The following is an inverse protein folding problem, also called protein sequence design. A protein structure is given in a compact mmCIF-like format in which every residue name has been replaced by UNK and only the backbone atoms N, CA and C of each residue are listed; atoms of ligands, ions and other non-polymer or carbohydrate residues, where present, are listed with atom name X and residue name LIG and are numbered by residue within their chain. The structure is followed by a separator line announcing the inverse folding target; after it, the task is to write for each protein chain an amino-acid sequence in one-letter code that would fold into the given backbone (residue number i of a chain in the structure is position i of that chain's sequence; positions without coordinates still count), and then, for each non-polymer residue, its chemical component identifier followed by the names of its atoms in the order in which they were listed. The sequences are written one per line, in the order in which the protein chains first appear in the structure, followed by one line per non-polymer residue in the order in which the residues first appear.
data_IF_496667133325
#
_entry.id   IF_496667133325
#
_cell.length_a   1.000
_cell.length_b   1.000
_cell.length_c   1.000
_cell.angle_alpha   90.00
_cell.angle_beta   90.00
_cell.angle_gamma   90.00
#
_symmetry.space_group_name_H-M   'P 1'
#
loop_
_entity.id
_entity.type
_entity.pdbx_description
1 polymer ?
#
# COMPACT_ATOMS: atom_id res chain seq x y z
N UNK A 1 -10.12 -20.60 5.54
CA UNK A 1 -9.04 -20.63 4.64
C UNK A 1 -8.11 -21.71 5.08
N UNK A 2 -8.06 -22.99 4.53
CA UNK A 2 -7.22 -24.04 5.51
C UNK A 2 -5.50 -23.22 5.12
N UNK A 3 -4.72 -23.38 6.48
CA UNK A 3 -3.80 -22.42 6.62
C UNK A 3 -2.49 -23.16 5.73
N UNK A 4 -2.67 -24.45 4.75
CA UNK A 4 -1.92 -24.79 3.85
C UNK A 4 -2.11 -25.17 2.47
N UNK A 5 -2.98 -24.03 2.19
CA UNK A 5 -3.36 -24.03 0.30
C UNK A 5 -2.72 -22.98 -0.35
N UNK A 6 -1.27 -23.79 -1.18
CA UNK A 6 -0.76 -22.51 -2.27
C UNK A 6 -1.32 -23.31 -3.20
N UNK A 7 -2.39 -22.08 -3.72
CA UNK A 7 -2.69 -22.13 -5.31
C UNK A 7 -1.81 -21.76 -6.12
N UNK A 8 -1.00 -22.59 -6.73
CA UNK A 8 -0.18 -21.92 -7.55
C UNK A 8 -0.96 -21.43 -8.97
N UNK A 9 -0.65 -20.42 -9.39
CA UNK A 9 -2.05 -19.21 -9.94
C UNK A 9 -0.54 -19.13 -11.13
N UNK A 10 -1.09 -19.91 -12.36
CA UNK A 10 -0.51 -19.82 -14.05
C UNK A 10 -1.06 -18.19 -13.84
N UNK A 11 0.30 -17.59 -14.43
CA UNK A 11 0.26 -16.30 -15.45
C UNK A 11 0.58 -15.97 -15.88
N UNK A 12 -0.56 -15.66 -17.37
CA UNK A 12 -0.51 -15.41 -18.68
C UNK A 12 1.07 -15.48 -19.33
N UNK A 13 1.10 -16.55 -20.00
CA UNK A 13 2.78 -16.55 -20.51
C UNK A 13 2.98 -15.08 -21.23
N UNK A 14 4.50 -14.63 -20.78
CA UNK A 14 4.99 -13.17 -21.29
C UNK A 14 4.54 -12.42 -20.89
N UNK A 15 3.18 -12.18 -20.13
CA UNK A 15 2.81 -10.88 -19.68
C UNK A 15 3.97 -10.37 -18.60
N UNK A 16 4.56 -11.32 -17.49
CA UNK A 16 5.67 -10.90 -16.69
C UNK A 16 7.14 -11.12 -17.00
N UNK A 17 7.22 -11.40 -18.39
CA UNK A 17 8.64 -11.90 -18.48
C UNK A 17 9.64 -11.60 -18.37
N UNK A 18 9.93 -10.15 -18.39
CA UNK A 18 10.67 -9.00 -18.17
C UNK A 18 10.52 -8.29 -16.96
N UNK A 19 9.99 -8.42 -16.23
CA UNK A 19 9.31 -7.85 -15.25
C UNK A 19 10.09 -8.42 -13.96
N UNK A 20 10.26 -7.55 -12.70
CA UNK A 20 10.30 -7.87 -11.20
C UNK A 20 9.42 -7.58 -10.27
N UNK A 21 8.58 -8.41 -9.45
CA UNK A 21 7.98 -8.28 -8.70
C UNK A 21 8.70 -7.37 -7.32
N UNK A 22 8.33 -6.14 -6.71
CA UNK A 22 8.96 -5.25 -5.76
C UNK A 22 8.09 -5.39 -4.82
N UNK A 23 6.73 -4.91 -5.39
CA UNK A 23 5.86 -4.98 -3.47
C UNK A 23 4.26 -5.29 -4.35
N UNK A 24 3.74 -6.50 -3.40
CA UNK A 24 2.13 -6.81 -3.59
C UNK A 24 1.27 -6.66 -2.37
N UNK A 25 0.22 -6.33 -2.34
CA UNK A 25 -0.73 -5.75 -1.24
C UNK A 25 -1.94 -6.80 -1.87
N UNK A 26 -2.51 -7.37 -1.13
CA UNK A 26 -4.53 -7.49 -1.19
C UNK A 26 -5.16 -6.57 -1.29
N UNK A 27 -5.84 -5.75 -2.01
CA UNK A 27 -6.94 -5.12 -2.66
C UNK A 27 -8.22 -5.85 -1.83
N UNK A 28 -9.21 -4.63 -1.19
CA UNK A 28 -9.76 -4.96 -0.60
C UNK A 28 -11.52 -4.76 -1.34
N UNK A 29 -11.13 -4.55 -2.50
CA UNK A 29 -12.43 -4.26 -3.47
C UNK A 29 -13.53 -5.64 -3.32
N UNK A 30 -14.90 -4.91 -2.83
CA UNK A 30 -15.97 -5.91 -3.07
C UNK A 30 -16.10 -6.45 -3.93
N UNK A 31 -15.74 -7.37 -4.54
CA UNK A 31 -15.82 -8.44 -5.48
C UNK A 31 -15.66 -10.13 -4.81
N UNK A 32 -16.24 -10.81 -5.40
CA UNK A 32 -16.06 -12.52 -4.91
C UNK A 32 -14.55 -12.56 -5.14
N UNK A 33 -13.53 -12.37 -5.49
CA UNK A 33 -12.04 -12.56 -5.99
C UNK A 33 -11.61 -11.16 -5.50
N UNK A 34 -10.38 -12.26 -5.22
CA UNK A 34 -9.12 -11.04 -4.43
C UNK A 34 -8.53 -10.40 -5.25
N UNK A 35 -8.59 -9.10 -5.62
CA UNK A 35 -7.62 -8.29 -6.15
C UNK A 35 -6.26 -7.93 -5.50
N UNK A 36 -4.93 -7.97 -6.73
CA UNK A 36 -3.96 -7.89 -5.71
C UNK A 36 -3.51 -6.70 -6.75
N UNK A 37 -2.69 -5.13 -5.99
CA UNK A 37 -1.94 -4.16 -6.37
C UNK A 37 -0.80 -4.49 -6.37
N UNK A 38 0.18 -4.70 -7.49
CA UNK A 38 1.72 -4.90 -7.66
C UNK A 38 2.46 -3.53 -8.07
N UNK A 39 3.21 -3.68 -7.51
CA UNK A 39 4.90 -2.73 -8.15
C UNK A 39 5.87 -3.56 -8.62
N UNK A 40 6.03 -3.95 -9.93
CA UNK A 40 7.31 -3.96 -10.58
C UNK A 40 8.24 -3.33 -11.01
N UNK A 41 9.47 -3.86 -11.24
CA UNK A 41 10.38 -3.05 -12.45
C UNK A 41 10.91 -4.21 -13.31
N UNK A 42 10.82 -3.33 -14.62
CA UNK A 42 11.57 -3.99 -15.55
C UNK A 42 13.08 -4.09 -15.76
N UNK A 43 13.31 -5.39 -16.29
CA UNK A 43 14.58 -5.86 -16.23
C UNK A 43 15.32 -5.17 -17.29
N UNK A 44 15.18 -4.78 -18.09
CA UNK A 44 16.33 -4.41 -18.92
C UNK A 44 16.02 -2.84 -18.81
N UNK A 45 14.98 -1.68 -18.47
CA UNK A 45 15.47 -0.72 -18.14
C UNK A 45 14.85 -0.69 -16.40
N UNK A 46 15.06 0.86 -15.79
CA UNK A 46 14.92 1.20 -14.76
C UNK A 46 13.32 1.47 -14.39
N UNK A 47 12.62 1.10 -15.53
CA UNK A 47 11.11 1.75 -15.22
C UNK A 47 10.54 0.93 -14.36
N UNK A 48 9.27 1.73 -13.84
CA UNK A 48 8.55 0.94 -12.69
C UNK A 48 7.01 0.91 -13.18
N UNK A 49 6.24 -0.45 -12.48
CA UNK A 49 4.77 -0.42 -13.10
C UNK A 49 4.04 -0.92 -11.97
N UNK A 50 2.91 0.17 -12.19
CA UNK A 50 2.14 -0.13 -11.22
C UNK A 50 1.06 -1.52 -11.72
N UNK A 51 0.62 -2.38 -11.32
CA UNK A 51 -0.17 -3.50 -11.68
C UNK A 51 -1.80 -4.11 -10.91
N UNK A 52 -2.75 -3.66 -11.37
CA UNK A 52 -4.03 -4.64 -10.77
C UNK A 52 -4.48 -5.49 -11.44
N UNK A 53 -3.96 -6.46 -10.56
CA UNK A 53 -4.34 -8.20 -10.98
C UNK A 53 -5.90 -8.59 -10.35
N UNK A 54 -6.47 -9.16 -10.85
CA UNK A 54 -7.65 -10.59 -10.32
C UNK A 54 -7.25 -11.71 -10.50
N UNK A 55 -7.32 -12.02 -9.26
CA UNK A 55 -7.16 -13.63 -9.01
C UNK A 55 -8.22 -14.29 -9.34
N UNK A 56 -8.78 -15.15 -10.16
CA UNK A 56 -9.97 -15.68 -10.17
C UNK A 56 -9.63 -17.67 -10.54
N UNK A 57 -10.54 -18.27 -10.12
CA UNK A 57 -10.80 -19.69 -10.77
C UNK A 57 -10.20 -19.96 -11.92
N UNK A 58 -10.49 -18.98 -12.63
CA UNK A 58 -10.02 -19.54 -14.26
C UNK A 58 -8.69 -18.96 -14.22
N UNK A 59 -8.03 -18.20 -13.37
CA UNK A 59 -6.24 -18.28 -13.43
C UNK A 59 -6.36 -16.71 -12.95
N UNK A 60 -5.23 -16.13 -13.60
CA UNK A 60 -5.10 -14.88 -13.46
C UNK A 60 -5.18 -13.86 -14.53
N UNK A 61 -6.21 -12.72 -14.00
CA UNK A 61 -6.36 -11.61 -14.81
C UNK A 61 -5.44 -10.33 -14.76
N UNK A 62 -4.91 -9.53 -15.36
CA UNK A 62 -4.18 -8.34 -15.24
C UNK A 62 -5.23 -7.62 -15.65
N UNK A 63 -5.75 -6.37 -14.70
CA UNK A 63 -6.83 -5.37 -15.14
C UNK A 63 -6.46 -3.48 -15.38
N UNK A 64 -5.22 -3.89 -14.53
CA UNK A 64 -4.38 -2.44 -15.33
C UNK A 64 -3.11 -2.64 -15.04
N UNK A 65 -2.42 -2.05 -16.05
CA UNK A 65 -0.78 -1.88 -16.04
C UNK A 65 -0.73 -0.34 -16.82
N UNK A 66 0.19 0.09 -15.37
CA UNK A 66 0.40 1.88 -15.24
C UNK A 66 1.81 1.78 -15.34
N UNK A 67 3.15 2.78 -16.21
CA UNK A 67 4.30 3.36 -15.64
C UNK A 67 4.57 4.27 -14.71
N UNK A 68 4.68 3.97 -13.65
CA UNK A 68 5.29 4.57 -12.57
C UNK A 68 5.89 5.61 -12.75
N UNK A 69 4.82 7.34 -12.29
CA UNK A 69 5.41 8.77 -12.74
C UNK A 69 6.71 9.12 -11.78
N UNK A 70 7.35 8.32 -10.88
CA UNK A 70 8.58 8.45 -9.79
C UNK A 70 9.40 7.43 -9.78
N UNK A 71 10.85 8.05 -9.50
CA UNK A 71 11.81 7.04 -8.65
C UNK A 71 11.42 6.32 -7.71
N UNK A 72 11.81 4.44 -7.90
CA UNK A 72 11.25 3.99 -6.82
C UNK A 72 12.80 3.39 -6.63
N UNK A 73 13.20 3.89 -4.91
CA UNK A 73 14.03 2.89 -4.46
C UNK A 73 14.28 2.06 -4.09
N UNK A 74 15.87 1.36 -3.72
CA UNK A 74 15.52 -0.14 -3.03
C UNK A 74 14.50 -0.02 -1.66
N UNK A 75 14.02 -0.53 -1.13
CA UNK A 75 13.46 -1.20 0.28
C UNK A 75 12.36 0.27 0.35
N UNK A 76 12.07 1.06 -0.57
CA UNK A 76 11.33 2.23 -0.47
C UNK A 76 9.73 1.60 0.19
N UNK A 77 9.12 1.54 1.05
CA UNK A 77 8.08 1.54 1.54
C UNK A 77 6.40 1.55 0.50
N UNK A 78 5.66 0.96 0.63
CA UNK A 78 4.41 1.33 0.07
C UNK A 78 3.34 0.44 0.46
N UNK A 79 2.36 1.59 0.57
CA UNK A 79 0.71 0.90 0.54
C UNK A 79 0.21 1.63 -0.45
N UNK A 80 -1.08 0.26 -1.16
CA UNK A 80 -1.73 1.39 -1.94
C UNK A 80 -3.21 1.18 -1.91
N UNK A 81 -3.70 2.11 -1.96
CA UNK A 81 -5.16 2.37 -2.15
C UNK A 81 -5.91 1.93 -2.86
N UNK A 82 -6.70 1.12 -2.92
CA UNK A 82 -7.90 0.56 -3.62
C UNK A 82 -9.35 1.30 -3.96
N UNK A 83 -9.57 2.47 -3.24
CA UNK A 83 -10.23 3.34 -2.70
C UNK A 83 -10.35 4.51 -3.73
N UNK A 84 -9.16 5.04 -4.20
CA UNK A 84 -9.06 6.30 -4.74
C UNK A 84 -7.82 6.33 -5.87
N UNK A 85 -7.70 4.77 -5.90
CA UNK A 85 -6.49 4.51 -6.88
C UNK A 85 -5.08 5.32 -6.73
N UNK A 86 -4.77 5.50 -5.62
CA UNK A 86 -3.38 6.10 -4.98
C UNK A 86 -2.46 5.27 -4.28
N UNK A 87 -1.28 5.47 -4.41
CA UNK A 87 0.37 5.03 -3.93
C UNK A 87 0.87 5.36 -3.21
N UNK A 88 0.46 5.44 -1.56
CA UNK A 88 1.10 6.21 -0.96
C UNK A 88 2.87 5.73 -0.97
N UNK A 89 3.43 6.47 -0.84
CA UNK A 89 4.94 5.76 -0.67
C UNK A 89 5.93 6.59 0.39
N UNK A 90 7.16 6.41 0.99
CA UNK A 90 8.00 7.12 1.87
C UNK A 90 9.55 7.15 1.21
N UNK A 91 9.78 8.55 1.52
CA UNK A 91 11.38 8.95 0.80
C UNK A 91 11.98 9.63 1.75
N UNK A 92 13.13 8.95 3.14
CA UNK A 92 13.72 9.54 3.72
C UNK A 92 12.22 10.00 4.95
N UNK A 93 12.07 11.06 5.20
CA UNK A 93 11.03 11.46 6.15
C UNK A 93 9.84 11.99 5.49
N UNK A 94 9.67 12.61 4.25
CA UNK A 94 9.01 12.91 3.28
C UNK A 94 7.27 11.70 2.51
N UNK A 95 6.29 11.57 3.05
CA UNK A 95 5.35 10.60 2.87
C UNK A 95 4.69 11.60 1.71
N UNK A 96 4.51 10.71 0.35
CA UNK A 96 4.01 10.73 -0.45
C UNK A 96 2.73 10.43 -1.15
N UNK A 97 2.12 11.15 -1.70
CA UNK A 97 0.59 10.31 -2.38
C UNK A 97 1.05 10.31 -3.76
N UNK A 98 0.98 9.14 -4.62
CA UNK A 98 0.74 9.36 -6.21
C UNK A 98 -0.19 8.90 -6.58
N UNK A 99 -1.04 9.64 -7.42
CA UNK A 99 -2.09 9.22 -8.13
C UNK A 99 -1.99 8.73 -9.17
N UNK A 100 -2.52 7.70 -9.39
CA UNK A 100 -2.34 6.46 -10.93
C UNK A 100 -3.38 7.37 -11.80
N UNK A 101 -4.29 7.86 -11.39
CA UNK A 101 -5.74 9.04 -12.36
C UNK A 101 -4.74 9.16 -13.21
N UNK A 102 -4.11 10.50 -12.48
CA UNK A 102 -3.03 11.98 -13.01
C UNK A 102 -1.71 11.78 -13.54
N UNK A 103 -1.57 10.39 -12.98
CA UNK A 103 0.50 10.65 -12.95
C UNK A 103 0.97 11.45 -12.11
N UNK A 104 0.42 11.67 -10.89
CA UNK A 104 1.25 13.13 -10.51
C UNK A 104 1.44 12.62 -8.78
N UNK A 105 2.49 13.05 -8.58
CA UNK A 105 3.24 12.84 -6.64
C UNK A 105 3.14 14.14 -6.15
N UNK A 106 2.54 13.71 -5.29
CA UNK A 106 2.04 15.11 -3.85
C UNK A 106 2.91 14.68 -2.71
N UNK A 107 3.71 15.28 -2.05
CA UNK A 107 4.16 15.38 -0.66
C UNK A 107 2.47 15.60 0.33
N UNK A 108 2.61 14.76 1.02
CA UNK A 108 0.88 14.28 1.71
C UNK A 108 1.41 15.15 3.37
N UNK A 109 2.85 14.38 3.87
CA UNK A 109 3.16 14.98 5.36
C UNK A 109 4.60 14.69 5.27
N UNK A 110 5.29 15.80 6.15
CA UNK A 110 6.57 15.49 6.46
C UNK A 110 7.22 15.86 7.99
N UNK A 111 6.33 15.91 8.94
CA UNK A 111 6.42 16.19 10.27
C UNK A 111 6.47 15.25 10.78
N UNK A 112 7.00 14.08 10.40
CA UNK A 112 7.70 12.56 11.64
C UNK A 112 9.03 13.30 12.36
N UNK A 113 9.71 14.58 12.19
CA UNK A 113 11.19 14.90 12.78
C UNK A 113 12.08 14.89 11.92
N UNK A 114 13.60 15.69 12.91
CA UNK A 114 14.33 15.53 11.76
C UNK A 114 15.33 14.57 11.91
N UNK A 115 15.31 13.97 10.62
CA UNK A 115 16.58 12.92 10.26
C UNK A 115 15.72 11.73 10.15
N UNK A 116 14.28 11.87 11.14
CA UNK A 116 13.39 10.66 10.70
C UNK A 116 13.40 9.60 9.42
N UNK A 117 12.71 8.46 9.10
CA UNK A 117 13.16 7.89 8.39
C UNK A 117 11.83 6.57 8.36
N UNK A 118 10.95 6.81 7.21
CA UNK A 118 9.86 6.21 7.15
C UNK A 118 10.18 4.44 6.36
N UNK A 119 9.59 4.06 7.34
CA UNK A 119 10.34 2.36 7.06
C UNK A 119 9.28 1.31 6.78
N UNK A 120 7.91 1.48 7.13
CA UNK A 120 6.82 1.03 6.37
C UNK A 120 5.96 1.70 6.85
N UNK A 121 4.91 1.38 5.53
CA UNK A 121 3.24 1.69 5.44
C UNK A 121 2.94 0.11 5.17
N UNK A 122 1.32 0.64 5.70
CA UNK A 122 0.21 0.28 6.05
C UNK A 122 -1.27 0.50 5.64
N UNK A 123 -2.05 0.37 5.02
CA UNK A 123 -3.47 0.73 4.63
C UNK A 123 -4.60 -0.58 5.46
N UNK A 124 -5.67 -0.25 6.14
CA UNK A 124 -6.43 -0.58 6.90
C UNK A 124 -7.70 0.17 6.35
N UNK A 125 -8.71 -0.86 5.89
CA UNK A 125 -10.18 -0.53 5.65
C UNK A 125 -10.70 -0.75 7.04
N UNK A 126 -11.65 0.36 7.12
CA UNK A 126 -12.47 0.48 8.46
C UNK A 126 -14.25 0.24 7.79
N UNK A 127 -14.40 -0.73 8.26
CA UNK A 127 -16.07 -1.05 7.66
C UNK A 127 -16.93 -0.85 9.04
N UNK A 128 -18.34 -0.27 8.28
CA UNK A 128 -19.50 0.51 9.55
C UNK A 128 -20.31 -0.45 8.80
N UNK A 129 -21.49 0.09 10.12
CA UNK A 129 -23.07 -0.34 9.32
C UNK A 129 -23.23 1.04 8.47
N UNK A 130 -23.88 0.04 7.33
CA UNK A 130 -24.37 1.29 6.20
C UNK A 130 -25.76 1.98 6.77
N UNK A 131 -25.93 3.15 6.87
CA UNK A 131 -26.60 4.54 7.65
C UNK A 131 -27.75 4.66 6.31
N UNK A 132 -27.85 3.90 5.21
CA UNK A 132 -28.69 3.86 4.51
C UNK A 132 -29.57 2.41 4.22
N UNK A 133 -28.80 1.89 4.69
CA UNK A 133 -29.22 0.02 4.70
C UNK A 133 -28.54 -0.74 5.85
N UNK A 134 -29.53 -0.69 7.14
CA UNK A 134 -29.52 -1.22 8.12
C UNK A 134 -29.05 -3.07 8.16
N UNK A 135 -27.82 -3.41 8.27
CA UNK A 135 -27.55 -4.52 8.58
C UNK A 135 -26.62 -4.67 7.56
N UNK A 136 -26.32 -3.78 6.67
CA UNK A 136 -25.45 -3.77 5.66
C UNK A 136 -24.30 -3.18 6.06
N UNK A 137 -22.80 -3.85 6.14
CA UNK A 137 -21.26 -3.39 6.30
C UNK A 137 -21.01 -2.73 4.90
N UNK A 138 -20.62 -1.77 5.21
CA UNK A 138 -19.93 -0.71 4.03
C UNK A 138 -18.57 0.31 4.64
N UNK A 139 -17.68 0.35 4.20
CA UNK A 139 -16.60 0.61 3.79
C UNK A 139 -16.70 2.37 4.73
N UNK A 140 -16.32 2.49 5.62
CA UNK A 140 -16.43 3.62 6.37
C UNK A 140 -15.40 4.56 6.19
N UNK A 141 -14.23 4.31 5.99
CA UNK A 141 -12.96 4.89 6.40
C UNK A 141 -11.36 4.17 5.50
N UNK A 142 -10.85 4.26 6.09
CA UNK A 142 -9.49 3.97 5.34
C UNK A 142 -8.48 4.82 6.45
N UNK A 143 -7.21 3.96 6.97
CA UNK A 143 -6.20 4.69 8.00
C UNK A 143 -5.38 4.00 7.29
N UNK A 144 -4.13 4.91 7.15
CA UNK A 144 -2.58 4.76 6.77
C UNK A 144 -2.08 4.73 7.83
N UNK A 145 -1.09 3.76 8.32
CA UNK A 145 -0.31 3.38 9.57
C UNK A 145 1.18 4.24 9.01
N UNK A 146 2.18 4.70 9.46
CA UNK A 146 3.21 5.05 9.14
C UNK A 146 4.06 4.64 10.36
N UNK A 147 5.27 3.51 9.99
CA UNK A 147 6.34 3.21 10.66
C UNK A 147 7.51 4.02 10.43
N UNK A 148 7.93 4.82 11.51
CA UNK A 148 9.06 5.63 11.48
C UNK A 148 10.51 5.15 12.50
N UNK A 149 11.67 5.42 11.90
CA UNK A 149 12.68 5.35 12.58
C UNK A 149 13.06 6.62 12.88
N UNK A 150 13.96 6.98 14.10
CA UNK A 150 14.60 8.20 14.09
C UNK A 150 16.04 7.75 14.25
N UNK A 151 16.95 8.97 13.99
CA UNK A 151 18.65 8.78 14.41
C UNK A 151 18.93 8.23 15.70
N UNK A 152 19.58 8.01 16.20
CA UNK A 152 20.58 7.08 16.86
C UNK A 152 19.16 6.25 17.73
N UNK A 153 17.85 6.03 17.31
CA UNK A 153 16.95 5.15 17.93
C UNK A 153 16.76 4.14 17.23
N UNK A 154 17.80 3.16 16.91
CA UNK A 154 17.87 1.89 16.30
C UNK A 154 16.92 0.64 16.93
N UNK A 155 16.65 1.42 18.01
CA UNK A 155 15.76 0.05 19.09
C UNK A 155 14.23 0.97 19.54
N UNK A 156 13.88 1.56 18.45
CA UNK A 156 12.90 2.32 19.14
C UNK A 156 11.99 3.11 17.97
N UNK A 157 10.82 2.55 17.76
CA UNK A 157 9.98 3.32 16.30
C UNK A 157 9.08 3.98 16.82
N UNK A 158 8.45 4.55 15.88
CA UNK A 158 6.77 5.41 16.23
C UNK A 158 6.18 5.22 15.09
N UNK A 159 4.38 4.64 15.22
CA UNK A 159 3.61 4.99 14.79
C UNK A 159 2.39 5.81 14.63
N UNK A 160 2.60 6.33 13.00
CA UNK A 160 1.95 7.62 12.99
C UNK A 160 0.55 7.01 12.31
N UNK A 161 -0.37 7.67 12.61
CA UNK A 161 -2.00 6.72 12.18
C UNK A 161 -2.68 8.32 11.46
N UNK A 162 -2.89 7.87 10.48
CA UNK A 162 -3.79 8.94 9.41
C UNK A 162 -5.23 8.10 8.80
N UNK A 163 -6.24 9.27 9.03
CA UNK A 163 -7.40 8.79 8.05
C UNK A 163 -7.02 9.47 6.92
N UNK A 164 -7.53 8.49 5.32
CA UNK A 164 -7.19 8.78 4.31
C UNK A 164 -8.54 9.17 3.69
N UNK A 165 -8.48 10.56 3.17
CA UNK A 165 -9.81 11.66 2.94
C UNK A 165 -10.06 10.73 1.42
N UNK A 166 -11.16 11.07 0.46
CA UNK A 166 -11.82 10.48 -0.72
C UNK A 166 -10.51 11.15 -1.75
N UNK A 167 -9.86 13.20 -0.99
CA UNK A 167 -9.05 13.03 -2.18
C UNK A 167 -7.51 12.58 -2.36
N UNK A 168 -7.47 11.55 -1.89
CA UNK A 168 -5.67 11.57 -1.22
C UNK A 168 -5.24 12.14 0.10
N UNK A 169 -5.78 13.18 0.41
CA UNK A 169 -5.26 14.23 1.74
C UNK A 169 -4.83 12.64 3.00
N UNK A 170 -4.41 13.43 4.16
CA UNK A 170 -4.06 12.94 5.31
C UNK A 170 -4.76 13.86 6.33
N UNK A 171 -5.52 12.90 6.96
CA UNK A 171 -6.15 13.45 8.57
C UNK A 171 -4.92 12.62 9.44
N UNK A 172 -4.23 13.46 10.37
CA UNK A 172 -3.19 12.97 11.58
C UNK A 172 -4.36 12.87 12.42
N UNK A 173 -4.30 11.70 13.07
CA UNK A 173 -5.38 11.12 14.05
C UNK A 173 -4.34 11.43 15.39
N UNK A 174 -3.55 10.26 15.55
CA UNK A 174 -2.19 10.23 16.56
C UNK A 174 -1.15 9.81 16.62
N UNK A 175 -0.24 9.88 16.98
CA UNK A 175 0.98 9.35 16.69
C UNK A 175 1.35 8.11 18.41
N UNK A 176 1.66 6.71 17.98
CA UNK A 176 2.49 5.66 19.17
C UNK A 176 3.95 5.73 19.52
N UNK A 177 4.71 6.57 20.29
CA UNK A 177 6.23 6.33 20.17
C UNK A 177 6.24 5.13 21.25
N UNK A 178 7.96 4.98 21.13
CA UNK A 178 8.34 4.02 22.03
C UNK A 178 7.96 2.80 21.63
N UNK A 179 7.57 2.84 20.24
CA UNK A 179 7.70 0.69 19.98
C UNK A 179 9.16 0.04 19.87
N UNK A 180 8.84 -0.78 20.41
CA UNK A 180 10.63 -2.02 20.51
C UNK A 180 11.00 -2.12 18.72
N UNK A 181 12.33 -1.73 18.62
CA UNK A 181 12.36 -1.91 17.73
C UNK A 181 12.06 -1.24 16.17
N UNK A 182 12.97 -1.15 14.72
CA UNK A 182 12.75 -0.38 14.39
C UNK A 182 11.88 -1.44 13.28
N UNK A 183 10.46 -0.54 12.94
CA UNK A 183 8.85 -1.20 11.95
C UNK A 183 9.62 -1.54 10.43
N UNK A 184 9.57 -2.73 10.50
CA UNK A 184 9.68 -3.27 9.03
C UNK A 184 8.91 -3.68 7.91
N UNK A 185 7.60 -4.01 8.80
CA UNK A 185 6.55 -4.28 8.50
C UNK A 185 5.40 -4.39 9.36
N UNK A 186 3.90 -4.30 8.95
CA UNK A 186 2.90 -4.24 9.64
C UNK A 186 1.93 -5.07 8.88
N UNK A 187 1.34 -5.63 9.58
CA UNK A 187 0.18 -6.41 9.19
C UNK A 187 -1.29 -6.18 10.52
N UNK A 188 -2.22 -6.19 9.99
CA UNK A 188 -3.86 -6.31 10.91
C UNK A 188 -3.68 -8.14 11.33
N UNK A 189 -4.33 -8.36 12.47
CA UNK A 189 -4.89 -9.41 12.55
C UNK A 189 -6.32 -9.25 12.87
N UNK A 190 -7.11 -9.63 12.62
CA UNK A 190 -8.24 -9.94 12.59
C UNK A 190 -9.00 -10.82 13.81
#
# INVERSE_FOLDING_TARGET
WPPNSFSVVEVPEGYFRDLYLVYADRGFAGTDYPHYYCVFKEKTTSDHYFVEVLMSPSGFKPLKKEKIGFAVQEDMPFAVSFTTSAIFYGVGNELYCYDTGNGRSVSCYNEFGSGAEITALYLVPQYGESSQYPGETVLSAVKLFVGVSLPGQEREGSVFEFEVNLDNTLTFIRKKEHIAGKIVSMTWKY
#
